data_IF_941380859714
#
_entry.id   IF_941380859714
#
_cell.length_a   1.000
_cell.length_b   1.000
_cell.length_c   1.000
_cell.angle_alpha   90.00
_cell.angle_beta   90.00
_cell.angle_gamma   90.00
#
_symmetry.space_group_name_H-M   'P 1'
#
loop_
_entity.id
_entity.type
_entity.pdbx_description
1 polymer ?
#
# COMPACT_ATOMS: atom_id res chain seq x y z
N UNK A 1 37.27 7.88 -15.09
CA UNK A 1 36.86 8.99 -16.12
C UNK A 1 35.10 9.16 -16.42
N UNK A 2 34.57 8.16 -16.71
CA UNK A 2 33.19 8.17 -17.07
C UNK A 2 32.45 8.92 -15.94
N UNK A 3 32.39 8.18 -14.30
CA UNK A 3 31.41 9.03 -13.74
C UNK A 3 32.13 10.41 -13.59
N UNK A 4 33.50 11.02 -13.79
CA UNK A 4 33.58 12.24 -13.03
C UNK A 4 33.07 13.29 -14.35
N UNK A 5 32.97 13.20 -16.00
CA UNK A 5 32.20 13.55 -16.74
C UNK A 5 30.86 14.25 -16.65
N UNK A 6 30.26 12.44 -16.09
CA UNK A 6 28.75 13.00 -15.26
C UNK A 6 28.47 14.05 -14.50
N UNK A 7 29.48 14.07 -13.36
CA UNK A 7 29.72 15.08 -12.16
C UNK A 7 29.97 16.55 -12.95
N UNK A 8 30.78 16.75 -13.67
CA UNK A 8 31.28 17.59 -14.14
C UNK A 8 29.76 18.89 -15.19
N UNK A 9 29.10 17.26 -15.79
CA UNK A 9 27.84 18.46 -16.53
C UNK A 9 26.62 18.01 -15.49
N UNK A 10 26.47 17.52 -14.23
CA UNK A 10 25.65 18.21 -13.27
C UNK A 10 26.37 19.67 -12.73
N UNK A 11 27.24 19.83 -12.49
CA UNK A 11 27.15 21.12 -11.94
C UNK A 11 27.37 22.68 -13.22
N UNK A 12 27.21 22.13 -14.32
CA UNK A 12 26.94 22.98 -15.13
C UNK A 12 25.22 23.11 -15.03
N UNK A 13 25.11 24.26 -14.59
CA UNK A 13 23.93 25.20 -14.27
C UNK A 13 23.44 25.93 -16.07
N UNK A 14 22.66 25.78 -16.70
CA UNK A 14 22.23 26.25 -17.68
C UNK A 14 21.43 27.56 -17.54
N UNK A 15 21.01 28.40 -16.49
CA UNK A 15 20.55 29.41 -16.05
C UNK A 15 21.33 30.61 -16.50
N UNK A 16 23.01 30.04 -16.77
CA UNK A 16 23.76 31.44 -16.84
C UNK A 16 23.64 32.18 -18.07
N UNK A 17 23.01 31.40 -19.23
CA UNK A 17 22.82 31.89 -20.88
C UNK A 17 21.79 32.90 -21.04
N UNK A 18 20.60 33.05 -19.67
CA UNK A 18 19.87 34.17 -19.61
C UNK A 18 20.09 35.63 -19.20
N UNK A 19 21.27 36.36 -18.77
CA UNK A 19 21.08 37.21 -18.38
C UNK A 19 21.35 38.62 -19.41
N UNK A 20 20.31 39.33 -19.44
CA UNK A 20 20.24 40.88 -19.67
C UNK A 20 21.05 42.00 -20.10
N UNK A 21 22.69 41.59 -19.28
CA UNK A 21 23.20 42.57 -18.49
C UNK A 21 24.64 42.54 -19.07
N UNK A 22 25.22 43.23 -20.81
CA UNK A 22 26.66 42.86 -20.88
C UNK A 22 27.98 43.60 -20.42
N UNK A 23 29.07 43.29 -19.50
CA UNK A 23 29.89 43.57 -19.23
C UNK A 23 30.56 43.08 -18.02
N UNK A 24 31.59 43.64 -17.04
CA UNK A 24 31.78 43.43 -16.11
C UNK A 24 30.64 42.95 -14.51
N UNK A 25 30.44 44.15 -14.74
CA UNK A 25 28.89 43.69 -13.60
C UNK A 25 28.22 42.19 -13.90
N UNK A 26 27.81 42.15 -15.11
CA UNK A 26 27.16 41.14 -15.31
C UNK A 26 27.85 39.53 -15.06
N UNK A 27 29.46 39.65 -15.60
CA UNK A 27 30.65 38.18 -15.29
C UNK A 27 30.27 38.39 -13.57
N UNK A 28 30.22 39.04 -12.54
CA UNK A 28 30.45 39.14 -11.11
C UNK A 28 28.94 38.65 -10.91
N UNK A 29 27.62 39.16 -10.88
CA UNK A 29 26.59 38.34 -11.18
C UNK A 29 26.29 37.35 -11.28
N UNK A 30 26.93 36.69 -12.38
CA UNK A 30 26.82 35.36 -12.82
C UNK A 30 27.87 34.71 -12.22
N UNK A 31 28.46 34.75 -11.81
CA UNK A 31 29.75 34.39 -10.46
C UNK A 31 29.19 34.34 -9.45
N UNK A 32 28.49 35.38 -8.56
CA UNK A 32 27.99 35.24 -7.21
C UNK A 32 26.41 33.94 -7.46
N UNK A 33 25.84 34.15 -8.77
CA UNK A 33 24.45 33.07 -9.04
C UNK A 33 24.78 31.72 -9.33
N UNK A 34 26.21 31.41 -9.65
CA UNK A 34 26.88 30.39 -9.69
C UNK A 34 27.28 29.41 -8.62
N UNK A 35 27.70 30.39 -7.74
CA UNK A 35 28.66 29.94 -6.56
C UNK A 35 27.35 29.82 -5.36
N UNK A 36 26.20 30.67 -5.49
CA UNK A 36 25.02 30.82 -4.92
C UNK A 36 24.23 29.18 -4.71
N UNK A 37 23.92 29.10 -6.08
CA UNK A 37 23.50 27.47 -6.59
C UNK A 37 24.02 26.57 -6.29
N UNK A 38 25.43 26.32 -6.29
CA UNK A 38 25.88 25.30 -5.23
C UNK A 38 25.82 24.94 -4.31
N UNK A 39 25.82 26.18 -3.40
CA UNK A 39 25.35 26.13 -2.24
C UNK A 39 24.16 26.17 -1.74
N UNK A 40 23.31 26.37 -2.43
CA UNK A 40 21.53 26.24 -2.52
C UNK A 40 21.31 24.16 -2.76
N UNK A 41 22.31 24.03 -3.55
CA UNK A 41 22.52 22.49 -4.29
C UNK A 41 22.37 21.71 -3.02
N UNK A 42 23.54 22.16 -2.29
CA UNK A 42 23.85 21.45 -1.32
C UNK A 42 23.22 21.57 0.43
N UNK A 43 22.54 22.72 0.69
CA UNK A 43 21.97 23.38 1.59
C UNK A 43 20.50 23.14 1.99
N UNK A 44 19.91 23.26 0.71
CA UNK A 44 18.36 22.97 0.14
C UNK A 44 18.00 22.17 -0.16
N UNK A 45 18.71 21.92 -1.10
CA UNK A 45 17.86 21.06 -2.73
C UNK A 45 17.78 19.35 -2.24
N UNK A 46 19.16 18.97 -2.14
CA UNK A 46 19.67 17.73 -1.33
C UNK A 46 18.71 17.85 -0.24
N UNK A 47 18.98 18.15 1.22
CA UNK A 47 18.33 17.55 2.34
C UNK A 47 16.83 17.60 1.82
N UNK A 48 16.60 18.88 1.16
CA UNK A 48 14.89 18.38 1.14
C UNK A 48 14.02 16.95 0.14
N UNK A 49 15.54 17.11 -0.77
CA UNK A 49 15.31 15.69 -1.49
C UNK A 49 15.04 14.31 -1.17
N UNK A 50 15.87 14.24 -0.07
CA UNK A 50 15.90 13.35 1.28
C UNK A 50 14.99 13.51 2.15
N UNK A 51 14.09 14.45 2.46
CA UNK A 51 13.02 14.25 2.96
C UNK A 51 12.06 13.90 2.56
N UNK A 52 11.95 14.63 1.00
CA UNK A 52 10.72 13.68 0.65
C UNK A 52 10.77 12.15 0.03
N UNK A 53 12.20 11.71 -0.35
CA UNK A 53 12.48 10.67 -0.44
C UNK A 53 11.93 9.69 0.62
N UNK A 54 12.04 9.68 1.76
CA UNK A 54 11.69 9.47 2.75
C UNK A 54 10.15 9.17 3.03
N UNK A 55 9.69 10.19 2.97
CA UNK A 55 7.51 10.36 3.16
C UNK A 55 7.62 9.18 2.00
N UNK A 56 7.90 9.43 0.64
CA UNK A 56 7.49 8.71 -0.46
C UNK A 56 8.04 6.80 0.19
N UNK A 57 9.26 6.42 0.78
CA UNK A 57 9.37 5.29 0.77
C UNK A 57 8.94 4.92 2.13
N UNK A 58 8.89 5.60 3.21
CA UNK A 58 7.38 5.12 4.35
C UNK A 58 5.78 5.20 4.14
N UNK A 59 5.54 5.94 2.93
CA UNK A 59 3.96 5.36 2.30
C UNK A 59 4.03 4.24 1.48
N UNK A 60 4.98 4.02 0.80
CA UNK A 60 5.44 2.95 -0.06
C UNK A 60 5.29 1.33 0.97
N UNK A 61 5.69 1.73 2.21
CA UNK A 61 6.08 0.54 2.84
C UNK A 61 4.61 0.14 3.73
N UNK A 62 3.76 1.54 4.19
CA UNK A 62 2.47 1.39 4.47
C UNK A 62 1.40 0.79 3.48
N UNK A 63 1.50 0.85 2.18
CA UNK A 63 1.16 0.70 1.14
C UNK A 63 1.00 -1.16 0.80
N UNK A 64 2.37 -1.69 1.01
CA UNK A 64 2.89 -2.99 1.01
C UNK A 64 2.02 -3.73 2.65
N UNK A 65 2.39 -3.07 3.23
CA UNK A 65 2.14 -3.89 4.55
C UNK A 65 0.13 -4.10 4.24
N UNK A 66 -0.39 -3.06 4.19
CA UNK A 66 -1.93 -3.24 4.05
C UNK A 66 -2.50 -4.53 2.90
N UNK A 67 -1.19 -4.31 1.30
CA UNK A 67 -1.31 -5.17 0.37
C UNK A 67 -1.22 -6.75 1.45
N UNK A 68 -0.19 -6.84 1.80
CA UNK A 68 0.22 -8.20 2.14
C UNK A 68 -0.75 -9.36 3.43
N UNK A 69 -1.52 -7.47 3.64
CA UNK A 69 -2.31 -8.07 4.85
C UNK A 69 -3.63 -8.53 4.43
N UNK A 70 -4.47 -7.75 3.10
CA UNK A 70 -5.27 -8.17 2.43
C UNK A 70 -5.24 -9.89 2.10
N UNK A 71 -3.79 -10.18 1.35
CA UNK A 71 -3.68 -11.47 0.73
C UNK A 71 -3.28 -12.48 1.99
N UNK A 72 -2.74 -11.65 2.70
CA UNK A 72 -3.35 -13.04 3.82
C UNK A 72 -4.73 -13.47 4.70
N UNK A 73 -5.33 -12.52 4.40
CA UNK A 73 -6.49 -12.56 4.74
C UNK A 73 -7.59 -13.39 3.19
N UNK A 74 -7.27 -13.40 2.48
CA UNK A 74 -7.98 -14.05 1.37
C UNK A 74 -7.35 -15.20 1.37
N UNK A 75 -6.22 -15.57 1.71
CA UNK A 75 -5.56 -16.67 1.95
C UNK A 75 -6.14 -17.94 3.33
N UNK A 76 -6.30 -16.87 4.14
CA UNK A 76 -7.13 -17.02 5.59
C UNK A 76 -8.28 -17.73 5.21
N UNK A 77 -9.04 -17.23 3.92
CA UNK A 77 -10.49 -17.44 4.00
C UNK A 77 -10.38 -18.87 2.96
N UNK A 78 -9.65 -18.74 2.22
CA UNK A 78 -9.61 -20.58 1.45
C UNK A 78 -9.63 -21.54 2.11
N UNK A 79 -8.43 -21.04 2.54
CA UNK A 79 -7.91 -22.18 4.12
C UNK A 79 -9.58 -22.70 4.95
N UNK A 80 -10.25 -21.66 5.37
CA UNK A 80 -11.62 -21.72 6.34
C UNK A 80 -12.53 -22.32 5.34
N UNK A 81 -12.81 -22.20 4.11
CA UNK A 81 -13.43 -22.53 2.89
C UNK A 81 -13.15 -24.38 2.80
N UNK A 82 -11.76 -24.67 2.58
CA UNK A 82 -11.42 -26.02 2.81
C UNK A 82 -11.81 -27.14 3.95
N UNK A 83 -11.64 -26.60 5.58
CA UNK A 83 -11.95 -26.80 6.48
C UNK A 83 -13.74 -26.95 6.55
N UNK A 84 -14.15 -26.31 6.07
CA UNK A 84 -16.01 -25.72 6.12
C UNK A 84 -16.29 -27.55 4.92
N UNK A 85 -15.53 -27.40 4.25
CA UNK A 85 -15.80 -28.59 3.29
C UNK A 85 -15.45 -29.56 3.83
N UNK A 86 -14.19 -30.02 4.94
CA UNK A 86 -13.87 -31.20 5.72
C UNK A 86 -14.96 -31.81 6.76
N UNK A 87 -15.27 -30.69 7.15
CA UNK A 87 -16.64 -30.56 8.31
C UNK A 87 -17.92 -31.39 7.85
N UNK A 88 -18.29 -31.32 6.52
CA UNK A 88 -19.45 -31.57 6.00
C UNK A 88 -20.35 -30.17 6.64
N UNK A 89 -20.50 -29.02 6.88
CA UNK A 89 -21.51 -28.54 7.97
C UNK A 89 -22.82 -28.32 7.33
N UNK A 90 -22.74 -28.66 6.09
CA UNK A 90 -23.75 -28.55 5.33
C UNK A 90 -24.80 -29.94 5.44
N UNK A 91 -24.36 -31.22 6.34
CA UNK A 91 -24.94 -32.10 6.86
C UNK A 91 -25.07 -31.65 7.81
N UNK A 92 -24.74 -31.54 8.92
CA UNK A 92 -25.15 -31.06 10.38
C UNK A 92 -26.18 -29.89 10.42
N UNK A 93 -25.92 -28.59 9.47
CA UNK A 93 -27.25 -27.67 8.81
C UNK A 93 -28.23 -28.61 8.25
N UNK A 94 -28.43 -28.99 7.38
CA UNK A 94 -29.28 -30.29 6.74
C UNK A 94 -30.51 -30.76 7.80
N UNK A 95 -29.63 -31.55 9.07
CA UNK A 95 -30.25 -32.40 10.16
C UNK A 95 -30.91 -31.35 10.82
N UNK A 96 -30.13 -30.12 11.37
CA UNK A 96 -30.91 -29.35 11.99
C UNK A 96 -32.02 -28.81 11.48
N UNK A 97 -32.11 -28.56 10.07
CA UNK A 97 -33.20 -27.71 9.65
C UNK A 97 -34.55 -29.07 9.08
N UNK A 98 -34.34 -30.03 9.05
CA UNK A 98 -35.13 -30.96 9.06
C UNK A 98 -35.75 -31.51 10.39
N UNK A 99 -35.13 -31.60 11.74
CA UNK A 99 -35.25 -31.16 13.08
C UNK A 99 -36.26 -30.05 13.47
N UNK A 100 -36.69 -29.23 12.58
CA UNK A 100 -37.16 -27.59 12.73
C UNK A 100 -39.06 -28.07 12.09
N UNK A 101 -39.79 -27.83 13.17
CA UNK A 101 -41.35 -27.52 13.12
C UNK A 101 -41.55 -27.16 11.82
N UNK A 102 -42.53 -27.38 10.71
CA UNK A 102 -42.61 -26.99 9.59
C UNK A 102 -42.79 -25.84 9.00
N UNK A 103 -43.86 -24.75 9.90
CA UNK A 103 -44.17 -22.82 10.12
C UNK A 103 -42.64 -22.28 10.52
N UNK A 104 -41.55 -22.90 11.70
CA UNK A 104 -40.62 -22.13 11.76
C UNK A 104 -39.58 -21.98 10.88
N UNK A 105 -39.59 -23.82 9.89
CA UNK A 105 -38.51 -23.47 8.59
C UNK A 105 -39.16 -22.54 7.42
N UNK A 106 -40.60 -22.71 7.08
CA UNK A 106 -40.76 -21.52 6.46
C UNK A 106 -40.44 -19.88 6.63
N UNK A 107 -40.66 -19.63 8.00
CA UNK A 107 -40.35 -18.43 8.21
C UNK A 107 -38.64 -18.14 8.33
N UNK A 108 -38.06 -19.39 8.48
CA UNK A 108 -36.75 -19.11 8.60
C UNK A 108 -36.02 -19.10 7.18
N UNK A 109 -36.95 -19.58 6.32
CA UNK A 109 -36.39 -19.35 5.03
C UNK A 109 -36.80 -18.07 4.21
N UNK A 110 -37.97 -17.85 4.70
CA UNK A 110 -38.21 -16.29 4.13
C UNK A 110 -37.69 -15.22 4.58
N UNK A 111 -36.76 -15.49 6.09
CA UNK A 111 -35.64 -14.48 6.21
C UNK A 111 -34.49 -14.71 5.84
N UNK A 112 -34.07 -15.76 5.67
CA UNK A 112 -32.82 -16.36 4.87
C UNK A 112 -31.56 -16.46 5.68
N UNK A 113 -32.23 -17.05 7.07
CA UNK A 113 -31.96 -17.35 8.17
C UNK A 113 -30.37 -18.13 8.49
N UNK A 114 -30.42 -19.23 6.90
CA UNK A 114 -29.62 -20.34 6.99
C UNK A 114 -28.64 -19.70 5.79
N UNK A 115 -28.35 -18.69 4.90
CA UNK A 115 -27.90 -18.06 4.36
C UNK A 115 -26.37 -17.34 5.24
N UNK A 116 -27.08 -16.63 6.08
CA UNK A 116 -26.71 -15.80 7.11
C UNK A 116 -25.95 -16.76 7.68
N UNK A 117 -26.71 -17.76 8.32
CA UNK A 117 -25.43 -19.00 9.23
C UNK A 117 -24.55 -18.70 8.80
N UNK A 118 -24.66 -19.66 7.29
CA UNK A 118 -23.46 -20.15 6.58
C UNK A 118 -22.47 -19.32 6.55
N UNK A 119 -22.70 -17.57 6.32
CA UNK A 119 -21.58 -16.47 6.31
C UNK A 119 -21.35 -16.46 7.48
N UNK A 120 -21.94 -16.54 8.40
CA UNK A 120 -21.18 -15.94 9.91
C UNK A 120 -20.15 -17.53 10.51
N UNK A 121 -20.75 -18.65 10.21
CA UNK A 121 -19.27 -20.06 10.37
C UNK A 121 -18.70 -19.51 9.36
N UNK A 122 -18.77 -19.24 8.43
CA UNK A 122 -17.39 -18.75 7.04
C UNK A 122 -16.21 -17.92 7.88
N UNK A 123 -17.39 -16.59 8.40
CA UNK A 123 -16.52 -15.48 8.97
C UNK A 123 -15.73 -16.20 10.06
N UNK A 124 -16.43 -16.46 10.82
CA UNK A 124 -16.17 -17.18 12.41
C UNK A 124 -14.81 -17.92 11.89
N UNK A 125 -14.22 -19.12 11.09
CA UNK A 125 -13.87 -19.69 10.87
C UNK A 125 -12.53 -19.41 9.94
N UNK A 126 -12.62 -18.24 9.14
CA UNK A 126 -11.75 -17.78 8.52
C UNK A 126 -11.22 -16.61 9.56
N UNK A 127 -11.89 -16.04 10.61
CA UNK A 127 -11.02 -15.61 12.11
C UNK A 127 -10.13 -16.14 12.59
N UNK A 128 -10.28 -17.42 12.96
CA UNK A 128 -9.97 -18.56 13.35
C UNK A 128 -8.82 -19.06 12.84
N UNK A 129 -8.65 -18.90 11.53
CA UNK A 129 -7.19 -19.28 10.93
C UNK A 129 -6.63 -18.71 10.47
N UNK A 130 -7.01 -16.94 10.48
CA UNK A 130 -6.21 -15.52 10.35
C UNK A 130 -5.61 -15.22 11.76
N UNK A 131 -6.02 -15.59 13.16
CA UNK A 131 -5.40 -15.62 14.37
C UNK A 131 -4.02 -16.88 14.69
N UNK A 132 -4.73 -18.07 13.95
CA UNK A 132 -3.50 -19.02 13.85
C UNK A 132 -2.49 -18.80 13.01
N UNK A 133 -2.13 -17.77 12.27
CA UNK A 133 -1.63 -17.66 11.36
C UNK A 133 -0.38 -16.42 11.57
N UNK A 134 -0.88 -15.79 12.79
CA UNK A 134 0.22 -14.48 13.16
C UNK A 134 0.02 -14.94 15.24
#
# INVERSE_FOLDING_TARGET
MRLFIFVLLAFFSFDIFAAPQTGVTGFFETATIFFMSIYEFFTVIIPTAIGDFFVWLTSYLLYLKFYLMYETLVFAHEVALSFIQMININEVVNTAISNLPPDLRQAASDMRFFDALSLLIEALITRLVYQMSF
#
